data_IF_680698384816
#
_entry.id   IF_680698384816
#
_cell.length_a   1.000
_cell.length_b   1.000
_cell.length_c   1.000
_cell.angle_alpha   90.00
_cell.angle_beta   90.00
_cell.angle_gamma   90.00
#
_symmetry.space_group_name_H-M   'P 1'
#
loop_
_entity.id
_entity.type
_entity.pdbx_description
1 polymer ?
#
# COMPACT_ATOMS: atom_id res chain seq x y z
N UNK A 1 0.33 1.79 33.60
CA UNK A 1 -0.04 1.67 32.44
C UNK A 1 0.61 1.98 31.73
N UNK A 2 1.36 0.71 31.20
CA UNK A 2 2.49 0.75 30.32
C UNK A 2 2.23 0.36 28.41
N UNK A 3 2.21 2.00 27.77
CA UNK A 3 1.68 1.83 26.43
C UNK A 3 2.64 0.82 25.88
N UNK A 4 2.11 0.04 24.97
CA UNK A 4 2.53 -0.88 24.30
C UNK A 4 3.83 0.34 23.50
N UNK A 5 5.33 -0.27 23.59
CA UNK A 5 6.15 0.19 22.25
C UNK A 5 5.86 -0.32 21.50
N UNK A 6 5.61 0.80 20.18
CA UNK A 6 4.97 0.12 19.27
C UNK A 6 6.85 -0.16 18.11
N UNK A 7 7.10 -1.14 18.15
CA UNK A 7 8.55 -1.44 17.31
C UNK A 7 8.33 -1.18 15.92
N UNK A 8 9.11 0.27 15.47
CA UNK A 8 9.17 0.56 14.66
C UNK A 8 9.24 -0.80 13.10
N UNK A 9 8.18 -0.52 12.03
CA UNK A 9 8.60 -2.17 11.17
C UNK A 9 9.80 -2.18 10.85
N UNK A 10 10.19 -3.38 10.92
CA UNK A 10 11.62 -3.85 10.02
C UNK A 10 12.03 -3.49 8.96
N UNK A 11 11.83 -2.08 7.84
CA UNK A 11 11.78 -2.51 6.75
C UNK A 11 10.21 -1.20 6.37
N UNK A 12 10.59 -0.32 4.92
CA UNK A 12 9.59 -0.02 4.35
C UNK A 12 8.37 -0.46 3.29
N UNK A 13 8.23 -1.91 3.38
CA UNK A 13 7.88 -2.76 2.84
C UNK A 13 6.85 -3.06 3.72
N UNK A 14 7.54 -3.42 5.26
CA UNK A 14 6.56 -4.07 6.57
C UNK A 14 5.61 -2.80 6.94
N UNK A 15 6.29 -1.58 7.05
CA UNK A 15 5.25 -0.13 6.90
C UNK A 15 4.46 0.02 6.25
N UNK A 16 4.54 -0.12 4.63
CA UNK A 16 3.52 -0.19 3.79
C UNK A 16 2.45 -0.98 4.19
N UNK A 17 2.54 -2.49 4.64
CA UNK A 17 1.29 -3.41 5.58
C UNK A 17 0.68 -3.05 6.45
N UNK A 18 1.85 -2.27 7.19
CA UNK A 18 1.20 -2.05 8.73
C UNK A 18 0.01 -1.00 8.28
N UNK A 19 0.39 0.15 7.46
CA UNK A 19 -0.19 1.36 7.12
C UNK A 19 -1.81 1.02 6.90
N UNK A 20 -1.55 -0.02 5.69
CA UNK A 20 -2.97 -0.71 4.63
C UNK A 20 -4.14 -1.22 5.96
N UNK A 21 -3.41 -1.98 6.79
CA UNK A 21 -4.14 -2.36 7.78
C UNK A 21 -4.90 -1.18 9.00
N UNK A 22 -3.96 -0.49 9.28
CA UNK A 22 -4.28 0.98 10.02
C UNK A 22 -5.54 1.55 9.45
N UNK A 23 -4.95 1.42 8.45
CA UNK A 23 -6.40 2.14 7.20
C UNK A 23 -7.29 1.73 7.66
N UNK A 24 -7.95 0.40 7.35
CA UNK A 24 -9.23 -0.12 7.53
C UNK A 24 -9.52 -0.17 8.95
N UNK A 25 -8.97 -0.27 9.85
CA UNK A 25 -9.25 -0.30 11.37
C UNK A 25 -9.59 1.39 11.40
N UNK A 26 -9.23 2.02 10.62
CA UNK A 26 -9.44 3.22 11.52
C UNK A 26 -10.87 3.91 11.11
N UNK A 27 -11.96 3.13 10.49
CA UNK A 27 -12.92 2.81 9.85
C UNK A 27 -13.81 2.48 11.09
N UNK A 28 -14.57 3.13 12.05
CA UNK A 28 -15.41 2.53 12.99
C UNK A 28 -16.11 1.30 12.75
N UNK A 29 -16.47 0.50 12.95
CA UNK A 29 -17.97 -0.65 12.84
C UNK A 29 -17.48 -1.03 11.23
N UNK A 30 -16.65 -0.62 9.96
CA UNK A 30 -16.17 -1.29 8.70
C UNK A 30 -15.10 -3.04 9.35
N UNK A 31 -16.09 -3.56 9.83
CA UNK A 31 -15.44 -5.06 9.81
C UNK A 31 -14.84 -5.89 8.61
N UNK A 32 -15.85 -5.52 7.49
CA UNK A 32 -15.40 -6.28 6.49
C UNK A 32 -14.35 -5.76 5.51
N UNK A 33 -14.83 -3.98 5.67
CA UNK A 33 -13.19 -3.39 4.85
C UNK A 33 -12.01 -3.38 5.74
N UNK A 34 -11.77 -3.72 7.29
CA UNK A 34 -10.93 -4.07 7.64
C UNK A 34 -9.92 -5.72 7.65
N UNK A 35 -11.11 -6.94 7.16
CA UNK A 35 -10.89 -8.09 6.62
C UNK A 35 -10.33 -7.86 5.61
N UNK A 36 -10.92 -7.34 4.50
CA UNK A 36 -10.65 -6.67 2.78
C UNK A 36 -9.12 -6.24 2.93
N UNK A 37 -8.76 -5.32 3.62
CA UNK A 37 -7.31 -4.41 3.27
C UNK A 37 -6.70 -5.55 4.58
N UNK A 38 -6.66 -6.35 5.14
CA UNK A 38 -5.74 -6.94 6.20
C UNK A 38 -5.30 -8.19 5.21
N UNK A 39 -6.67 -8.98 4.37
CA UNK A 39 -6.02 -10.24 3.68
C UNK A 39 -5.28 -9.57 1.98
N UNK A 40 -5.86 -8.57 1.85
CA UNK A 40 -5.01 -7.81 0.81
C UNK A 40 -3.42 -7.69 0.59
N UNK A 41 -3.41 -7.08 2.53
CA UNK A 41 -1.67 -7.02 2.75
C UNK A 41 -1.04 -8.01 2.96
N UNK A 42 -1.92 -9.14 3.20
CA UNK A 42 -1.22 -10.44 3.14
C UNK A 42 -0.92 -10.59 2.06
N UNK A 43 -1.55 -10.55 0.86
CA UNK A 43 -1.22 -11.16 -0.84
C UNK A 43 -0.15 -10.12 -1.18
N UNK A 44 0.34 -8.91 -1.03
CA UNK A 44 0.83 -7.76 -0.97
C UNK A 44 2.29 -8.46 -0.18
N UNK A 45 2.60 -8.71 0.47
CA UNK A 45 3.58 -9.45 1.42
C UNK A 45 4.15 -11.11 0.51
N UNK A 46 3.17 -11.67 0.45
CA UNK A 46 3.82 -13.03 -0.29
C UNK A 46 4.17 -12.86 -1.42
N UNK A 47 3.56 -12.20 -2.57
CA UNK A 47 4.42 -12.01 -3.75
C UNK A 47 5.29 -10.85 -3.68
N UNK A 48 5.46 -10.39 -2.77
CA UNK A 48 6.69 -9.14 -2.44
C UNK A 48 6.52 -8.04 -3.28
N UNK A 49 5.06 -7.36 -2.99
CA UNK A 49 4.54 -6.53 -4.33
C UNK A 49 5.26 -4.96 -4.05
N UNK A 50 6.06 -5.23 -2.62
CA UNK A 50 6.38 -3.97 -1.84
C UNK A 50 8.06 -3.87 -1.81
N UNK A 51 8.54 -4.36 -2.23
CA UNK A 51 10.01 -4.93 -1.93
C UNK A 51 10.88 -3.70 -2.22
N UNK A 52 10.62 -2.91 -3.67
CA UNK A 52 11.44 -2.03 -4.05
C UNK A 52 10.87 -0.64 -3.38
N UNK A 53 9.92 -0.58 -2.24
CA UNK A 53 10.16 0.52 -1.57
C UNK A 53 11.44 0.72 -0.55
N UNK A 54 12.07 1.66 -0.45
CA UNK A 54 13.34 1.87 0.42
C UNK A 54 12.83 3.10 1.60
N UNK A 55 12.22 4.02 1.65
CA UNK A 55 11.80 4.83 2.64
C UNK A 55 10.18 4.87 3.36
N UNK A 56 10.60 5.41 4.56
CA UNK A 56 9.22 5.63 5.05
C UNK A 56 7.97 6.06 4.68
N UNK A 57 8.34 7.43 3.96
CA UNK A 57 7.45 8.50 3.49
C UNK A 57 6.87 7.78 2.34
N UNK A 58 8.00 7.12 0.91
CA UNK A 58 7.10 6.28 0.25
C UNK A 58 6.49 5.08 0.34
N UNK A 59 6.52 4.15 1.84
CA UNK A 59 5.98 3.26 2.43
C UNK A 59 4.26 3.85 2.72
N UNK A 60 4.25 5.19 3.15
CA UNK A 60 2.92 5.64 3.58
C UNK A 60 2.10 6.09 2.35
N UNK A 61 2.91 6.49 1.34
CA UNK A 61 2.21 7.23 0.03
C UNK A 61 1.92 5.83 -1.05
N UNK A 62 3.06 4.21 -0.56
CA UNK A 62 2.56 3.35 -1.27
C UNK A 62 0.73 3.01 -0.82
N UNK A 63 0.83 2.99 0.89
CA UNK A 63 0.08 2.18 1.27
C UNK A 63 -1.54 3.33 1.54
N UNK A 64 -1.24 4.66 1.03
CA UNK A 64 -2.56 5.43 1.17
C UNK A 64 -2.95 5.06 -0.47
N UNK A 65 -2.12 5.36 -1.00
CA UNK A 65 -2.54 5.01 -2.71
C UNK A 65 -3.20 3.75 -3.09
N UNK A 66 -2.27 2.57 -2.36
CA UNK A 66 -3.25 1.83 -2.89
C UNK A 66 -4.51 1.08 -1.96
N UNK A 67 -5.03 1.71 -0.38
CA UNK A 67 -5.98 1.76 -0.03
C UNK A 67 -7.38 2.60 -0.91
N UNK A 68 -7.37 3.90 -0.98
CA UNK A 68 -7.65 4.85 -1.87
C UNK A 68 -8.34 4.04 -3.18
N UNK A 69 -7.24 3.82 -4.10
CA UNK A 69 -8.04 2.79 -5.29
C UNK A 69 -8.62 1.45 -4.65
N UNK A 70 -8.33 0.96 -3.82
CA UNK A 70 -9.26 -0.25 -4.19
C UNK A 70 -10.31 -0.42 -3.39
N UNK A 71 -10.61 1.09 -2.61
CA UNK A 71 -11.91 1.48 -2.07
C UNK A 71 -12.86 2.38 -2.88
N UNK A 72 -12.23 3.17 -3.68
CA UNK A 72 -12.99 4.38 -4.50
C UNK A 72 -12.78 3.93 -6.27
N UNK A 73 -12.14 3.47 -6.48
CA UNK A 73 -11.82 2.93 -8.00
C UNK A 73 -13.10 1.77 -8.24
N UNK A 74 -13.59 2.70 -9.93
CA UNK A 74 -14.37 0.80 -10.10
C UNK A 74 -13.11 0.38 -10.76
N UNK A 75 -11.91 0.37 -11.29
CA UNK A 75 -10.72 -0.44 -11.89
C UNK A 75 -9.50 -0.25 -10.85
N UNK A 76 -9.27 -0.61 -9.74
CA UNK A 76 -8.43 -0.52 -8.80
C UNK A 76 -7.02 -0.90 -9.73
N UNK A 77 -6.98 -1.95 -10.20
CA UNK A 77 -6.12 -2.20 -10.89
C UNK A 77 -5.21 -1.52 -11.92
N UNK A 78 -6.29 -0.84 -12.84
CA UNK A 78 -5.70 0.27 -14.21
C UNK A 78 -5.94 1.66 -13.06
N UNK A 79 -6.04 2.06 -12.33
CA UNK A 79 -6.03 3.14 -11.44
C UNK A 79 -4.49 3.31 -11.04
N UNK A 80 -4.27 2.14 -10.29
CA UNK A 80 -2.82 2.05 -9.77
C UNK A 80 -1.83 2.05 -10.85
N UNK A 81 -1.88 1.68 -11.73
CA UNK A 81 -0.99 1.12 -13.03
C UNK A 81 -0.88 2.53 -13.63
N UNK A 82 -1.97 3.11 -14.16
CA UNK A 82 -2.21 4.93 -14.37
C UNK A 82 -1.15 6.01 -13.56
N UNK A 83 -1.17 5.41 -12.12
CA UNK A 83 -0.46 6.37 -11.20
C UNK A 83 0.83 5.89 -11.64
N UNK A 84 1.30 4.48 -11.24
CA UNK A 84 2.54 4.06 -11.84
C UNK A 84 3.62 5.06 -12.83
N UNK A 85 2.88 4.87 -13.80
CA UNK A 85 3.31 5.85 -15.24
C UNK A 85 3.40 7.27 -15.22
N UNK A 86 2.61 7.92 -14.02
CA UNK A 86 2.41 9.11 -13.74
C UNK A 86 3.93 9.25 -12.72
N UNK A 87 4.43 8.65 -11.38
CA UNK A 87 5.68 8.52 -11.09
C UNK A 87 6.12 8.47 -11.76
N UNK A 88 6.49 7.42 -12.89
CA UNK A 88 7.91 7.92 -13.35
C UNK A 88 7.75 8.63 -15.11
N UNK A 89 6.71 9.15 -15.03
CA UNK A 89 6.91 10.94 -15.74
C UNK A 89 7.34 12.04 -14.95
N UNK A 90 7.27 12.01 -13.71
CA UNK A 90 7.71 12.90 -12.89
C UNK A 90 6.73 13.51 -11.94
N UNK A 91 5.73 12.87 -11.76
CA UNK A 91 4.65 13.83 -11.87
C UNK A 91 4.42 13.93 -9.70
N UNK A 92 4.90 13.00 -9.58
CA UNK A 92 5.06 12.75 -8.21
C UNK A 92 6.08 12.85 -7.36
N UNK A 93 6.08 14.10 -6.01
CA UNK A 93 7.46 14.11 -5.29
C UNK A 93 7.10 12.85 -4.55
N UNK A 94 8.24 12.30 -5.01
CA UNK A 94 8.77 10.97 -3.70
C UNK A 94 10.48 11.04 -3.71
N UNK A 95 10.80 10.16 -3.07
CA UNK A 95 11.96 9.69 -2.48
C UNK A 95 12.21 8.59 -3.17
N UNK A 96 11.75 7.84 -3.82
CA UNK A 96 11.82 6.85 -4.79
C UNK A 96 11.16 6.58 -5.52
N UNK A 97 11.14 7.14 -6.78
CA UNK A 97 9.83 6.54 -8.17
C UNK A 97 10.12 5.86 -8.69
N UNK A 98 11.07 4.61 -8.33
CA UNK A 98 11.23 3.54 -9.06
C UNK A 98 10.64 2.50 -8.49
N UNK A 99 10.86 2.52 -7.11
CA UNK A 99 10.93 2.01 -6.36
C UNK A 99 8.78 1.99 -5.60
N UNK A 100 8.72 2.81 -5.55
CA UNK A 100 7.12 3.26 -5.42
C UNK A 100 6.31 2.97 -6.91
N UNK A 101 6.69 3.58 -8.35
CA UNK A 101 6.25 3.24 -9.34
C UNK A 101 6.21 1.59 -8.99
N UNK A 102 7.65 0.59 -9.11
CA UNK A 102 7.12 -0.57 -8.99
C UNK A 102 6.28 -1.69 -7.70
N UNK A 103 5.87 -0.62 -6.65
CA UNK A 103 5.31 -0.94 -6.07
C UNK A 103 3.68 -0.80 -6.28
N UNK A 104 3.08 0.12 -7.24
CA UNK A 104 1.83 0.40 -7.59
C UNK A 104 1.73 -0.56 -8.42
N UNK A 105 2.63 -1.18 -9.29
CA UNK A 105 2.12 -2.52 -10.65
C UNK A 105 2.14 -3.38 -10.03
N UNK A 106 3.38 -3.81 -8.97
CA UNK A 106 3.14 -5.39 -8.04
C UNK A 106 1.70 -5.17 -7.14
N UNK A 107 1.29 -3.90 -6.74
CA UNK A 107 -0.09 -3.98 -6.28
C UNK A 107 -1.33 -4.00 -6.96
N UNK A 108 -1.03 -3.48 -8.70
CA UNK A 108 -1.97 -3.93 -9.49
C UNK A 108 -1.92 -5.05 -9.93
N UNK A 109 -1.29 -6.14 -10.05
CA UNK A 109 -0.94 -7.47 -10.38
C UNK A 109 -1.99 -8.52 -9.20
N UNK A 110 -1.21 -8.36 -8.33
CA UNK A 110 -2.04 -8.92 -7.24
C UNK A 110 -3.45 -8.67 -6.84
N UNK A 111 -3.85 -6.95 -7.54
CA UNK A 111 -6.03 -7.13 -7.47
C UNK A 111 -5.93 -7.75 -8.43
N UNK A 112 -5.16 -7.73 -9.97
CA UNK A 112 -5.80 -8.41 -11.32
C UNK A 112 -5.97 -10.16 -10.52
N UNK A 113 -5.14 -11.11 -9.71
CA UNK A 113 -5.71 -11.95 -9.30
C UNK A 113 -6.53 -12.48 -8.13
N UNK A 114 -7.07 -11.82 -7.48
CA UNK A 114 -8.02 -11.88 -6.61
C UNK A 114 -9.46 -11.59 -6.74
#
# INVERSE_FOLDING_TARGET
>A
MTTPTSTPPTGPETAALDYLVRIGEAVPKATALAGALRDFAGALHVEGALAGLTTAADARLAAATIAEAACTADDPAAALRIRAAAIRAGCWDCANPDGLAQALDGAATVLDVM
#
